data_IF_235924396535
#
_entry.id   IF_235924396535
#
_cell.length_a   1.000
_cell.length_b   1.000
_cell.length_c   1.000
_cell.angle_alpha   90.00
_cell.angle_beta   90.00
_cell.angle_gamma   90.00
#
_symmetry.space_group_name_H-M   'P 1'
#
loop_
_entity.id
_entity.type
_entity.pdbx_description
1 polymer ?
#
# COMPACT_ATOMS: atom_id res chain seq x y z
N UNK A 1 -3.41 10.50 19.34
CA UNK A 1 -4.14 9.76 17.91
C UNK A 1 -4.55 10.80 16.39
N UNK A 2 -3.93 10.73 16.07
CA UNK A 2 -4.00 11.07 14.53
C UNK A 2 -5.57 10.36 14.03
N UNK A 3 -6.56 10.88 14.13
CA UNK A 3 -7.73 10.30 13.55
C UNK A 3 -7.91 10.80 11.67
N UNK A 4 -7.27 9.58 10.79
CA UNK A 4 -6.86 9.79 9.54
C UNK A 4 -8.67 9.18 9.07
N UNK A 5 -8.98 10.56 8.35
CA UNK A 5 -10.50 10.26 7.04
C UNK A 5 -10.08 9.59 5.86
N UNK A 6 -10.65 8.40 5.62
CA UNK A 6 -10.05 8.34 3.99
C UNK A 6 -11.75 8.32 3.18
N UNK A 7 -11.54 9.22 2.10
CA UNK A 7 -13.08 9.16 1.21
C UNK A 7 -11.77 8.69 -0.29
N UNK A 8 -12.84 8.75 -1.30
CA UNK A 8 -12.29 8.12 -2.67
C UNK A 8 -13.46 9.75 -3.64
N UNK A 9 -13.05 10.03 -4.38
CA UNK A 9 -13.81 10.79 -5.58
C UNK A 9 -12.90 10.35 -7.31
N UNK A 10 -14.37 10.59 -7.88
CA UNK A 10 -13.52 10.46 -9.40
C UNK A 10 -13.66 11.34 -10.04
N UNK A 11 -12.23 11.58 -11.03
CA UNK A 11 -12.55 12.83 -11.65
C UNK A 11 -13.38 12.60 -12.91
N UNK A 12 -14.39 13.36 -13.04
CA UNK A 12 -15.53 13.90 -13.74
C UNK A 12 -14.98 13.90 -15.53
N UNK A 13 -15.64 13.71 -16.46
CA UNK A 13 -15.31 14.12 -17.95
C UNK A 13 -14.93 15.31 -18.37
N UNK A 14 -14.83 16.09 -17.37
CA UNK A 14 -14.64 17.60 -17.46
C UNK A 14 -13.27 17.92 -16.95
N UNK A 15 -12.60 16.57 -16.20
CA UNK A 15 -11.73 16.72 -15.51
C UNK A 15 -11.55 17.10 -13.79
N UNK A 16 -12.90 17.49 -13.61
CA UNK A 16 -13.26 17.83 -11.83
C UNK A 16 -13.19 16.64 -11.22
N UNK A 17 -13.08 17.02 -9.92
CA UNK A 17 -13.18 15.91 -8.54
C UNK A 17 -13.70 17.21 -7.79
N UNK A 18 -14.69 16.31 -6.96
CA UNK A 18 -15.55 17.24 -5.61
C UNK A 18 -15.29 16.31 -4.84
N UNK A 19 -14.96 16.36 -3.77
CA UNK A 19 -14.92 15.89 -1.61
C UNK A 19 -16.38 17.10 -1.53
N UNK A 20 -17.39 15.88 -1.21
CA UNK A 20 -18.51 16.98 -0.44
C UNK A 20 -19.05 16.01 0.63
N UNK A 21 -19.55 16.65 2.21
CA UNK A 21 -19.91 15.90 2.56
C UNK A 21 -18.95 15.71 3.87
N UNK A 22 -17.71 16.14 3.86
CA UNK A 22 -16.65 15.71 5.07
C UNK A 22 -16.90 16.24 6.68
N UNK A 23 -16.76 15.09 7.43
CA UNK A 23 -17.14 14.91 8.66
C UNK A 23 -15.97 16.05 9.26
N UNK A 24 -15.87 17.19 9.08
CA UNK A 24 -14.98 18.42 9.33
C UNK A 24 -15.25 19.54 10.00
N UNK A 25 -15.09 19.74 10.97
CA UNK A 25 -16.22 21.19 11.43
C UNK A 25 -15.18 22.59 10.71
N UNK A 26 -16.31 23.39 10.56
CA UNK A 26 -15.58 24.52 9.98
C UNK A 26 -14.36 25.73 10.41
N UNK A 27 -13.86 25.90 9.83
CA UNK A 27 -12.59 26.82 10.14
C UNK A 27 -11.05 25.25 10.15
N UNK A 28 -11.72 23.93 10.48
CA UNK A 28 -10.17 22.88 10.33
C UNK A 28 -9.48 23.03 9.23
N UNK A 29 -8.13 23.13 9.31
CA UNK A 29 -6.80 22.48 8.77
C UNK A 29 -6.87 21.56 8.38
N UNK A 30 -7.05 20.97 7.19
CA UNK A 30 -7.38 19.91 6.50
C UNK A 30 -5.71 19.88 5.07
N UNK A 31 -5.09 18.55 5.78
CA UNK A 31 -3.87 18.11 4.56
C UNK A 31 -4.23 17.26 3.77
N UNK A 32 -4.29 17.59 2.52
CA UNK A 32 -5.20 16.78 1.18
C UNK A 32 -4.19 15.75 0.67
N UNK A 33 -4.38 14.35 0.58
CA UNK A 33 -2.91 14.12 -0.50
C UNK A 33 -3.84 13.01 -0.95
N UNK A 34 -3.28 13.47 -2.71
CA UNK A 34 -3.86 12.73 -3.87
C UNK A 34 -3.40 11.73 -4.10
N UNK A 35 -3.76 10.11 -4.69
CA UNK A 35 -3.28 9.18 -5.39
C UNK A 35 -4.28 8.68 -6.19
N UNK A 36 -3.73 8.29 -7.03
CA UNK A 36 -4.10 7.65 -8.46
C UNK A 36 -4.57 6.22 -8.06
N UNK A 37 -5.72 6.11 -7.73
CA UNK A 37 -6.16 4.37 -7.59
C UNK A 37 -6.45 4.07 -8.78
N UNK A 38 -5.81 2.95 -9.21
CA UNK A 38 -6.39 1.69 -10.08
C UNK A 38 -5.42 1.82 -11.79
N UNK A 39 -4.51 2.90 -11.17
CA UNK A 39 -3.38 2.32 -12.33
C UNK A 39 -2.35 1.38 -10.94
N UNK A 40 -3.22 0.00 -11.58
CA UNK A 40 -1.93 -0.95 -11.09
C UNK A 40 -0.90 -0.74 -11.80
N UNK A 41 0.08 0.02 -11.18
CA UNK A 41 1.26 -0.40 -11.99
C UNK A 41 1.74 -1.37 -12.23
N UNK A 42 1.79 -1.57 -13.83
CA UNK A 42 2.70 -2.85 -14.51
C UNK A 42 4.29 -2.70 -13.83
N UNK A 43 4.45 -1.60 -13.88
CA UNK A 43 5.79 -1.69 -12.92
C UNK A 43 6.22 -1.72 -11.38
N UNK A 44 4.89 -2.12 -10.67
CA UNK A 44 5.22 -2.30 -9.61
C UNK A 44 4.79 -3.44 -9.09
N UNK A 45 4.31 -4.84 -9.84
CA UNK A 45 4.24 -5.44 -9.80
C UNK A 45 5.95 -6.30 -10.47
N UNK A 46 6.11 -5.36 -11.69
CA UNK A 46 7.81 -5.91 -12.16
C UNK A 46 8.41 -5.68 -10.86
N UNK A 47 8.59 -4.72 -10.56
CA UNK A 47 9.86 -4.01 -9.36
C UNK A 47 9.34 -5.18 -8.13
N UNK A 48 8.00 -4.94 -8.19
CA UNK A 48 8.64 -6.60 -7.04
C UNK A 48 8.87 -7.76 -7.71
N UNK A 49 8.57 -8.43 -8.74
CA UNK A 49 8.81 -9.16 -9.03
C UNK A 49 10.45 -9.52 -9.04
N UNK A 50 11.15 -8.03 -9.36
CA UNK A 50 12.08 -7.88 -9.82
C UNK A 50 13.35 -8.01 -8.36
N UNK A 51 12.52 -7.54 -7.62
CA UNK A 51 12.76 -7.40 -6.19
C UNK A 51 13.16 -9.14 -5.40
N UNK A 52 12.58 -9.60 -5.46
CA UNK A 52 12.35 -10.78 -5.11
C UNK A 52 13.29 -11.87 -6.05
N UNK A 53 13.14 -11.45 -7.26
CA UNK A 53 14.01 -12.59 -7.85
C UNK A 53 15.51 -12.17 -7.44
N UNK A 54 15.91 -11.04 -6.86
CA UNK A 54 16.96 -10.25 -6.25
C UNK A 54 17.51 -10.88 -5.38
N UNK A 55 16.43 -10.92 -4.28
CA UNK A 55 16.57 -11.48 -2.70
C UNK A 55 16.95 -13.11 -2.75
N UNK A 56 16.10 -13.76 -3.75
CA UNK A 56 16.88 -14.96 -4.34
C UNK A 56 17.79 -15.46 -4.74
N UNK A 57 18.54 -14.65 -5.70
CA UNK A 57 19.83 -14.75 -5.73
C UNK A 57 20.90 -14.38 -4.82
N UNK A 58 20.48 -13.92 -3.85
CA UNK A 58 21.56 -13.65 -2.67
C UNK A 58 22.29 -14.93 -1.79
N UNK A 59 23.49 -15.33 -2.31
CA UNK A 59 24.08 -16.59 -1.09
C UNK A 59 23.18 -16.88 0.16
N UNK A 60 23.15 -15.95 0.75
CA UNK A 60 22.33 -16.07 2.19
C UNK A 60 21.13 -16.75 2.02
N UNK A 61 20.41 -16.71 0.76
CA UNK A 61 18.70 -17.22 0.78
C UNK A 61 19.07 -18.33 0.31
N UNK A 62 20.41 -18.91 -0.36
CA UNK A 62 20.27 -20.58 -0.90
C UNK A 62 20.40 -21.72 0.67
N UNK A 63 20.44 -21.01 1.87
CA UNK A 63 20.69 -21.97 2.98
C UNK A 63 18.94 -22.17 4.00
N UNK A 64 18.06 -21.18 3.30
CA UNK A 64 16.90 -20.61 3.78
C UNK A 64 15.88 -21.80 3.54
N UNK A 65 15.32 -22.58 4.01
CA UNK A 65 14.24 -23.82 3.65
C UNK A 65 13.01 -22.73 3.80
N UNK A 66 12.03 -23.57 2.94
CA UNK A 66 10.45 -23.42 2.66
C UNK A 66 9.80 -23.49 4.13
N UNK A 67 10.53 -24.42 4.72
CA UNK A 67 9.78 -24.56 6.24
C UNK A 67 10.44 -23.44 7.34
N UNK A 68 11.55 -22.90 7.31
CA UNK A 68 12.07 -21.96 7.76
C UNK A 68 11.06 -20.89 7.52
N UNK A 69 10.82 -20.72 6.52
CA UNK A 69 10.09 -19.22 6.21
C UNK A 69 8.70 -19.58 6.98
N UNK A 70 7.95 -20.80 6.20
CA UNK A 70 6.60 -20.89 7.30
C UNK A 70 6.81 -20.93 8.60
N UNK A 71 7.39 -21.30 9.09
CA UNK A 71 7.37 -20.89 10.58
C UNK A 71 7.49 -19.80 11.37
N UNK A 72 8.61 -18.72 9.90
CA UNK A 72 8.70 -17.81 10.49
C UNK A 72 7.72 -16.73 10.49
N UNK A 73 6.70 -17.03 9.44
CA UNK A 73 5.05 -16.71 8.79
C UNK A 73 5.04 -16.49 9.76
N UNK A 74 4.75 -17.80 10.54
CA UNK A 74 3.17 -18.24 11.14
C UNK A 74 3.55 -17.57 12.92
N UNK A 75 4.68 -17.52 13.01
CA UNK A 75 5.25 -17.17 14.13
C UNK A 75 4.72 -16.12 14.73
N UNK A 76 4.93 -14.85 13.04
CA UNK A 76 4.83 -13.31 13.48
C UNK A 76 3.07 -13.28 13.18
N UNK A 77 2.65 -14.06 12.37
CA UNK A 77 1.09 -14.37 12.55
C UNK A 77 0.35 -14.48 13.95
N UNK A 78 0.48 -15.54 14.34
CA UNK A 78 -0.16 -15.89 15.53
C UNK A 78 -0.09 -15.16 16.83
N UNK A 79 1.43 -13.90 16.57
CA UNK A 79 1.67 -13.43 17.40
C UNK A 79 1.22 -11.92 17.31
N UNK A 80 0.28 -11.47 16.64
CA UNK A 80 -1.05 -10.07 16.26
C UNK A 80 -2.17 -10.73 16.66
#
# INVERSE_FOLDING_TARGET
>A
MNNAYKTYAEVDGSGRMVLDGLPFQQGALLEVLIFEQGRQPKGRVDSWQALMRHVRSLPQSENISEEDIAREIDEVRNAR
#
